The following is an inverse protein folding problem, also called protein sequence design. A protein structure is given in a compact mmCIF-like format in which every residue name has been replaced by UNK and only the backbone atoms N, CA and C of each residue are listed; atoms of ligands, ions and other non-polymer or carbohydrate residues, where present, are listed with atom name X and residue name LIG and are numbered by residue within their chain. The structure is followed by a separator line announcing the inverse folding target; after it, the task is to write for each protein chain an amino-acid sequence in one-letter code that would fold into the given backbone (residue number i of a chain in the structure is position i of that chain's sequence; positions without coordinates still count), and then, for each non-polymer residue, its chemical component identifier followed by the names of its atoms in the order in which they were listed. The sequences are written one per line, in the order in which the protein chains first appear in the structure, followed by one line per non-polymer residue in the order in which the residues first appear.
data_IF_481330136666
#
_entry.id   IF_481330136666
#
_cell.length_a   1.000
_cell.length_b   1.000
_cell.length_c   1.000
_cell.angle_alpha   90.00
_cell.angle_beta   90.00
_cell.angle_gamma   90.00
#
_symmetry.space_group_name_H-M   'P 1'
#
loop_
_entity.id
_entity.type
_entity.pdbx_description
1 polymer ?
#
# COMPACT_ATOMS: atom_id res chain seq x y z
N UNK A 1 15.18 -1.31 41.64
CA UNK A 1 15.03 -1.09 40.49
C UNK A 1 14.11 -1.09 39.32
N UNK A 2 12.82 -0.53 40.10
CA UNK A 2 11.66 0.03 39.71
C UNK A 2 11.40 1.42 39.04
N UNK A 3 12.36 2.28 39.27
CA UNK A 3 11.67 4.05 39.51
C UNK A 3 12.34 4.36 37.93
N UNK A 4 13.68 3.48 37.13
CA UNK A 4 14.01 2.96 35.96
C UNK A 4 12.85 2.97 34.57
N UNK A 5 11.89 1.68 35.04
CA UNK A 5 11.46 0.80 34.37
C UNK A 5 10.21 1.88 33.87
N UNK A 6 9.39 2.39 35.55
CA UNK A 6 8.62 3.38 35.04
C UNK A 6 8.68 4.56 34.17
N UNK A 7 9.96 5.24 34.00
CA UNK A 7 10.85 5.95 33.26
C UNK A 7 10.43 5.86 31.86
N UNK A 8 11.23 4.70 31.77
CA UNK A 8 11.21 4.40 30.29
C UNK A 8 9.66 3.80 29.94
N UNK A 9 8.74 3.46 30.31
CA UNK A 9 7.42 3.18 30.35
C UNK A 9 6.78 4.31 29.76
N UNK A 10 7.12 4.96 30.94
CA UNK A 10 6.11 6.94 30.78
C UNK A 10 6.75 7.44 29.20
N UNK A 11 7.48 7.38 28.84
CA UNK A 11 8.88 7.80 27.72
C UNK A 11 7.48 6.93 26.25
N UNK A 12 7.61 5.59 26.65
CA UNK A 12 6.93 5.27 25.56
C UNK A 12 5.39 5.22 25.40
N UNK A 13 4.84 5.50 26.22
CA UNK A 13 3.41 6.20 26.20
C UNK A 13 3.37 7.15 25.71
N UNK A 14 4.20 8.02 25.77
CA UNK A 14 4.68 9.50 25.08
C UNK A 14 4.93 9.50 23.61
N UNK A 15 5.40 8.77 23.57
CA UNK A 15 6.03 8.06 21.93
C UNK A 15 4.18 7.79 21.26
N UNK A 16 3.67 7.02 21.55
CA UNK A 16 2.63 5.94 21.13
C UNK A 16 1.38 7.51 20.96
N UNK A 17 1.28 8.15 21.98
CA UNK A 17 0.70 9.15 22.26
C UNK A 17 0.73 10.21 20.68
N UNK A 18 1.78 10.75 20.92
CA UNK A 18 3.06 11.35 19.67
C UNK A 18 2.56 10.76 17.98
N UNK A 19 2.67 9.55 18.28
CA UNK A 19 2.42 9.14 16.86
C UNK A 19 1.04 8.52 16.82
N UNK A 20 -0.29 8.38 17.48
CA UNK A 20 -1.52 8.23 17.44
C UNK A 20 -1.44 9.64 16.63
N UNK A 21 -1.39 10.90 17.38
CA UNK A 21 -1.63 12.21 16.92
C UNK A 21 -1.46 12.19 15.53
N UNK A 22 -0.21 11.93 15.20
CA UNK A 22 0.63 12.33 13.77
C UNK A 22 -0.62 11.37 12.76
N UNK A 23 -0.71 9.90 13.03
CA UNK A 23 -1.75 9.37 12.49
C UNK A 23 -3.01 9.77 11.98
N UNK A 24 -3.50 10.74 13.33
CA UNK A 24 -4.78 11.05 13.20
C UNK A 24 -4.81 12.09 11.98
N UNK A 25 -4.26 12.83 12.08
CA UNK A 25 -3.72 14.12 11.19
C UNK A 25 -3.67 13.61 9.48
N UNK A 26 -2.70 12.47 9.31
CA UNK A 26 -2.67 11.65 8.40
C UNK A 26 -3.89 10.99 7.79
N UNK A 27 -5.19 10.44 8.72
CA UNK A 27 -6.33 9.89 8.64
C UNK A 27 -7.50 10.72 8.13
N UNK A 28 -7.40 12.11 8.17
CA UNK A 28 -8.49 12.97 7.97
C UNK A 28 -8.41 12.99 6.44
N UNK A 29 -7.28 12.60 5.64
CA UNK A 29 -7.14 12.68 4.20
C UNK A 29 -7.37 11.02 3.43
N UNK A 30 -7.14 10.31 4.45
CA UNK A 30 -7.48 8.46 3.62
C UNK A 30 -8.74 8.19 4.23
N UNK A 31 -9.65 8.59 2.80
CA UNK A 31 -10.86 7.74 3.09
C UNK A 31 -11.01 6.33 4.23
N UNK A 32 -11.59 6.23 4.60
CA UNK A 32 -12.09 5.36 5.99
C UNK A 32 -12.00 4.10 5.13
N UNK A 33 -10.66 3.37 4.98
CA UNK A 33 -10.85 1.64 4.58
C UNK A 33 -10.44 1.39 6.52
N UNK A 34 -11.50 1.02 7.40
CA UNK A 34 -11.21 0.15 8.16
C UNK A 34 -10.74 -1.23 8.48
N UNK A 35 -10.07 -1.43 9.16
CA UNK A 35 -9.12 -2.80 9.57
C UNK A 35 -10.46 -3.51 9.39
N UNK A 36 -11.00 -4.84 8.98
CA UNK A 36 -11.27 -5.63 9.40
C UNK A 36 -12.27 -6.85 8.29
N UNK A 37 -11.21 -8.22 8.26
CA UNK A 37 -11.91 -9.06 7.02
C UNK A 37 -13.36 -9.03 6.73
N UNK A 38 -12.81 -9.32 5.05
CA UNK A 38 -14.31 -9.76 4.71
C UNK A 38 -15.32 -8.60 4.85
N UNK A 39 -15.87 -7.67 3.28
CA UNK A 39 -16.59 -7.51 3.07
C UNK A 39 -17.12 -7.23 1.54
N UNK A 40 -18.12 -7.75 0.81
CA UNK A 40 -18.55 -7.66 -0.79
C UNK A 40 -18.97 -6.40 -1.11
N UNK A 41 -17.57 -5.80 -1.67
CA UNK A 41 -17.54 -4.75 -2.74
C UNK A 41 -16.15 -5.03 -3.50
N UNK A 42 -16.39 -5.63 -4.66
CA UNK A 42 -15.10 -4.95 -5.67
C UNK A 42 -14.32 -4.13 -5.40
N UNK A 43 -12.69 -3.72 -5.53
CA UNK A 43 -12.28 -2.71 -5.72
C UNK A 43 -12.95 -1.60 -6.56
N UNK A 44 -12.86 -0.55 -6.40
CA UNK A 44 -13.08 0.68 -7.35
C UNK A 44 -11.84 0.82 -8.36
N UNK A 45 -11.43 0.04 -9.01
CA UNK A 45 -10.48 0.32 -10.01
C UNK A 45 -10.38 1.69 -10.53
N UNK A 46 -11.90 2.28 -10.89
CA UNK A 46 -11.43 3.42 -12.05
C UNK A 46 -10.68 3.91 -10.94
N UNK A 47 -11.33 4.67 -9.71
CA UNK A 47 -11.05 5.48 -8.07
C UNK A 47 -9.66 4.96 -7.91
N UNK A 48 -9.26 4.08 -7.98
CA UNK A 48 -7.93 3.46 -8.06
C UNK A 48 -6.82 3.94 -9.23
N UNK A 49 -6.99 3.38 -10.10
CA UNK A 49 -6.04 3.89 -11.31
C UNK A 49 -6.25 5.30 -11.48
N UNK A 50 -7.06 6.01 -11.32
CA UNK A 50 -7.28 7.66 -11.30
C UNK A 50 -6.39 8.22 -10.08
N UNK A 51 -6.46 7.42 -8.54
CA UNK A 51 -5.04 7.77 -7.75
C UNK A 51 -4.18 7.62 -8.33
N UNK A 52 -3.46 6.41 -9.09
CA UNK A 52 -2.20 5.66 -9.47
C UNK A 52 -1.36 6.77 -10.42
N UNK A 53 -2.52 7.33 -11.16
CA UNK A 53 -2.20 8.42 -12.44
C UNK A 53 -1.60 9.80 -11.64
N UNK A 54 -2.54 10.24 -10.13
CA UNK A 54 -2.29 11.33 -10.03
C UNK A 54 -0.92 11.02 -9.08
N UNK A 55 -0.31 9.75 -8.53
CA UNK A 55 0.67 10.27 -7.85
C UNK A 55 2.01 10.00 -8.95
N UNK A 56 1.52 9.53 -10.11
CA UNK A 56 2.70 9.66 -11.08
C UNK A 56 3.92 8.97 -11.01
N UNK A 57 4.32 7.97 -9.94
CA UNK A 57 4.79 6.59 -10.00
C UNK A 57 5.56 6.20 -11.55
N UNK A 58 6.81 6.75 -11.87
CA UNK A 58 7.76 6.40 -13.44
C UNK A 58 8.49 5.23 -12.98
N UNK A 59 8.83 4.51 -12.43
CA UNK A 59 9.79 3.42 -11.17
C UNK A 59 9.13 2.15 -10.68
N UNK A 60 9.41 1.03 -10.87
CA UNK A 60 9.13 0.02 -10.13
C UNK A 60 9.74 -0.18 -9.05
N UNK A 61 9.02 0.10 -7.87
CA UNK A 61 10.04 -0.06 -6.33
C UNK A 61 10.48 -1.18 -6.03
N UNK A 62 10.40 -2.07 -6.48
CA UNK A 62 10.90 -3.74 -6.39
C UNK A 62 12.30 -3.11 -7.32
N UNK A 63 12.80 -3.51 -8.93
CA UNK A 63 13.84 -3.26 -9.43
C UNK A 63 14.45 -1.70 -10.08
N UNK A 64 13.74 -0.85 -9.36
CA UNK A 64 13.87 0.62 -9.51
C UNK A 64 14.43 0.98 -11.11
N UNK A 65 13.54 0.35 -11.87
CA UNK A 65 14.08 0.50 -13.21
C UNK A 65 12.08 0.73 -13.81
N UNK A 66 12.42 2.14 -14.73
CA UNK A 66 11.46 3.04 -15.05
C UNK A 66 10.68 2.12 -15.58
N UNK A 67 8.96 2.39 -15.68
CA UNK A 67 8.00 1.66 -16.59
C UNK A 67 8.09 2.23 -18.27
N UNK A 68 7.68 1.04 -18.54
CA UNK A 68 7.43 1.26 -20.40
C UNK A 68 6.71 2.48 -20.78
N UNK A 69 6.37 3.21 -21.70
CA UNK A 69 5.60 4.25 -21.82
C UNK A 69 4.50 3.68 -22.20
N UNK A 70 3.63 2.61 -22.57
CA UNK A 70 2.63 1.88 -22.77
C UNK A 70 2.03 1.79 -21.63
N UNK A 71 2.58 1.35 -20.73
CA UNK A 71 2.94 0.68 -19.00
C UNK A 71 2.11 -0.82 -19.21
N UNK A 72 2.59 -1.56 -20.34
CA UNK A 72 2.91 -2.62 -20.70
C UNK A 72 3.65 -4.09 -19.58
N UNK A 73 2.78 -4.60 -19.24
CA UNK A 73 3.54 -5.65 -18.29
C UNK A 73 4.01 -5.21 -16.95
N UNK A 74 2.71 -4.13 -16.82
CA UNK A 74 3.23 -3.35 -15.15
C UNK A 74 1.39 -4.03 -14.68
N UNK A 75 1.26 -4.10 -12.90
CA UNK A 75 0.24 -4.38 -12.25
C UNK A 75 0.28 -3.35 -11.18
N UNK A 76 -0.91 -2.91 -11.64
CA UNK A 76 -1.50 -2.49 -10.23
C UNK A 76 -2.43 -2.93 -9.53
N UNK A 77 -1.79 -2.17 -7.90
CA UNK A 77 -2.76 -2.88 -6.80
C UNK A 77 -3.65 -1.96 -6.01
N UNK A 78 -4.59 -2.67 -5.53
CA UNK A 78 -5.59 -2.48 -5.04
C UNK A 78 -5.32 -0.96 -3.67
N UNK A 79 -4.19 -1.26 -3.46
CA UNK A 79 -3.44 0.28 -2.25
C UNK A 79 -2.90 1.09 -3.70
N UNK A 80 -2.99 1.72 -4.99
CA UNK A 80 -2.75 2.36 -6.01
C UNK A 80 -1.11 2.36 -6.12
N UNK A 81 -0.33 1.23 -5.93
CA UNK A 81 1.11 1.79 -5.93
C UNK A 81 1.56 0.11 -7.23
N UNK A 82 2.21 0.17 -8.21
CA UNK A 82 2.34 -0.09 -9.79
C UNK A 82 3.94 -0.58 -9.46
N UNK A 83 3.60 -1.83 -10.36
CA UNK A 83 5.38 -2.65 -10.36
C UNK A 83 4.88 -3.51 -12.01
N UNK A 84 6.08 -3.67 -11.83
CA UNK A 84 5.94 -4.73 -12.95
C UNK A 84 5.67 -6.07 -12.73
N UNK A 85 4.68 -6.50 -13.60
CA UNK A 85 4.12 -7.85 -13.22
C UNK A 85 5.33 -9.14 -12.68
N UNK A 86 5.91 -9.02 -13.28
CA UNK A 86 7.39 -9.86 -13.32
C UNK A 86 8.12 -9.78 -11.97
N UNK A 87 8.10 -8.48 -11.49
CA UNK A 87 8.71 -8.12 -10.22
C UNK A 87 8.09 -8.35 -9.09
N UNK A 88 6.58 -7.88 -9.69
CA UNK A 88 5.48 -8.52 -8.26
C UNK A 88 5.19 -10.03 -7.68
N UNK A 89 5.30 -10.66 -9.03
CA UNK A 89 5.26 -11.95 -9.44
C UNK A 89 6.16 -12.84 -8.15
N UNK A 90 7.97 -12.54 -9.00
CA UNK A 90 8.90 -12.93 -8.08
C UNK A 90 8.55 -12.51 -6.90
N UNK A 91 8.32 -11.05 -6.79
CA UNK A 91 8.11 -11.02 -4.72
C UNK A 91 7.01 -11.53 -4.25
N UNK A 92 6.12 -12.11 -4.79
CA UNK A 92 5.10 -12.71 -4.38
C UNK A 92 5.31 -14.28 -3.90
N UNK A 93 6.49 -15.03 -4.75
CA UNK A 93 6.66 -16.50 -4.52
C UNK A 93 7.83 -16.68 -3.65
N UNK A 94 8.41 -15.21 -2.72
CA UNK A 94 8.92 -15.29 -1.54
C UNK A 94 8.29 -15.17 -0.32
N UNK A 95 6.32 -15.06 -0.49
CA UNK A 95 6.31 -13.95 0.36
C UNK A 95 5.74 -15.45 1.56
N UNK A 96 6.34 -14.86 2.62
CA UNK A 96 6.32 -16.26 3.75
C UNK A 96 4.89 -15.69 4.38
N UNK A 97 4.21 -14.84 4.14
CA UNK A 97 2.51 -14.45 4.89
C UNK A 97 1.70 -15.16 3.94
N UNK A 98 0.55 -15.76 4.54
CA UNK A 98 -0.65 -15.97 4.43
C UNK A 98 -1.27 -14.88 3.27
N UNK A 99 -1.04 -13.78 3.07
CA UNK A 99 -1.32 -12.77 2.37
C UNK A 99 -0.61 -12.00 1.83
N UNK A 100 -1.00 -11.31 0.73
CA UNK A 100 -0.15 -10.75 0.20
C UNK A 100 -0.30 -9.27 0.29
N UNK A 101 0.86 -8.53 0.83
CA UNK A 101 1.40 -7.22 1.17
C UNK A 101 2.25 -5.96 -0.08
N UNK A 102 1.71 -5.09 0.08
CA UNK A 102 2.62 -3.96 -1.04
C UNK A 102 3.45 -4.27 -0.24
N UNK A 103 4.36 -4.15 -1.44
CA UNK A 103 5.91 -4.03 -1.08
C UNK A 103 6.25 -2.61 -0.48
N UNK A 104 5.44 -1.68 -1.07
CA UNK A 104 6.15 0.03 -0.99
C UNK A 104 4.73 0.29 0.84
N UNK A 105 3.80 -0.08 1.19
CA UNK A 105 2.99 0.32 2.02
C UNK A 105 2.27 -1.08 3.12
N UNK A 106 3.02 -1.75 2.46
CA UNK A 106 1.97 -3.53 2.98
C UNK A 106 0.54 -3.45 3.53
N UNK A 107 0.07 -2.49 3.03
CA UNK A 107 -1.34 -3.32 2.39
C UNK A 107 -1.84 -4.41 2.21
N UNK A 108 -2.72 -5.08 2.66
CA UNK A 108 -3.07 -6.54 1.67
C UNK A 108 -3.63 -5.73 0.30
N UNK A 109 -3.26 -6.64 -0.72
CA UNK A 109 -3.76 -6.31 -2.14
C UNK A 109 -4.85 -7.21 -2.76
N UNK A 110 -5.18 -6.78 -3.50
CA UNK A 110 -5.77 -7.55 -5.07
C UNK A 110 -5.03 -6.64 -5.88
N UNK A 111 -4.50 -7.24 -7.31
CA UNK A 111 -3.46 -7.25 -8.81
C UNK A 111 -4.29 -6.78 -9.42
N UNK A 112 -4.68 -5.99 -10.55
CA UNK A 112 -5.20 -6.03 -12.02
C UNK A 112 -3.98 -5.35 -13.26
N UNK A 113 -4.25 -5.56 -14.49
CA UNK A 113 -2.55 -5.37 -15.21
C UNK A 113 -3.52 -4.22 -15.36
N UNK A 114 -2.61 -3.31 -15.73
CA UNK A 114 -2.86 -1.60 -15.78
C UNK A 114 -3.51 -1.43 -17.19
N UNK A 115 -3.11 -2.29 -17.92
CA UNK A 115 -3.81 -2.33 -19.71
C UNK A 115 -5.09 -2.24 -19.88
N UNK A 116 -5.49 -3.20 -18.83
CA UNK A 116 -7.01 -3.65 -18.71
C UNK A 116 -7.97 -2.47 -18.11
N UNK A 117 -7.04 -1.77 -17.42
CA UNK A 117 -7.71 -0.32 -16.59
C UNK A 117 -8.21 1.09 -17.52
N UNK A 118 -7.14 1.27 -18.51
CA UNK A 118 -6.87 2.27 -19.70
C UNK A 118 -8.36 1.79 -20.71
N UNK A 119 -9.17 1.12 -20.37
CA UNK A 119 -10.33 0.60 -20.91
C UNK A 119 -11.52 0.92 -20.15
N UNK A 120 -11.22 0.83 -18.96
CA UNK A 120 -12.59 1.30 -18.06
C UNK A 120 -13.07 2.72 -18.39
N UNK A 121 -13.96 3.04 -19.19
CA UNK A 121 -14.36 4.60 -19.41
C UNK A 121 -15.84 4.74 -18.49
#
# INVERSE_FOLDING_TARGET
MSMRDDSIDALLVEFDKSLNMSRRVFQDHVPETGTGSSFPGGDDWFAIFKKAKARGERECAICINAFSSSMEGVSLLSCSHAFHSQCLSAFEDFNIYEVSLCPVCRASYRKQAWLHLGNLK
#
